data_IF_192851840626
#
_entry.id   IF_192851840626
#
_cell.length_a   1.000
_cell.length_b   1.000
_cell.length_c   1.000
_cell.angle_alpha   90.00
_cell.angle_beta   90.00
_cell.angle_gamma   90.00
#
_symmetry.space_group_name_H-M   'P 1'
#
loop_
_entity.id
_entity.type
_entity.pdbx_description
1 polymer ?
#
# COMPACT_ATOMS: atom_id res chain seq x y z
N UNK A 1 -1.66 5.82 -20.63
CA UNK A 1 -1.52 6.41 -19.76
C UNK A 1 -1.59 4.37 -18.79
N UNK A 2 -0.37 4.34 -18.12
CA UNK A 2 -0.26 3.46 -16.84
C UNK A 2 -1.50 3.61 -16.06
N UNK A 3 -2.63 1.93 -16.10
CA UNK A 3 -3.69 1.72 -15.56
C UNK A 3 -2.95 1.14 -14.21
N UNK A 4 -1.89 1.29 -13.49
CA UNK A 4 -1.52 0.70 -12.63
C UNK A 4 -0.21 2.00 -11.58
N UNK A 5 -0.24 1.42 -10.22
CA UNK A 5 0.87 2.41 -9.73
C UNK A 5 1.17 1.28 -8.68
N UNK A 6 2.62 1.11 -8.20
CA UNK A 6 3.26 0.66 -6.78
C UNK A 6 3.30 1.12 -5.89
N UNK A 7 3.22 0.65 -4.78
CA UNK A 7 3.69 1.45 -2.94
C UNK A 7 4.15 0.45 -2.39
N UNK A 8 5.33 0.89 -1.25
CA UNK A 8 5.60 0.06 -0.44
C UNK A 8 4.62 0.53 1.23
N UNK A 9 4.57 0.04 1.67
CA UNK A 9 3.93 -0.05 3.30
C UNK A 9 4.95 -0.24 4.17
N UNK A 10 5.91 -0.38 5.15
CA UNK A 10 6.90 -0.40 5.71
C UNK A 10 6.64 0.25 7.06
N UNK A 11 6.60 -0.30 7.85
CA UNK A 11 6.78 -0.74 9.54
C UNK A 11 8.02 -0.82 10.20
N UNK A 12 9.17 0.24 10.10
CA UNK A 12 9.91 0.59 10.64
C UNK A 12 10.38 0.65 12.48
N UNK A 13 10.72 -0.17 13.38
CA UNK A 13 11.16 0.39 14.57
C UNK A 13 12.86 1.12 14.56
N UNK A 14 12.65 2.30 14.90
CA UNK A 14 13.68 3.35 15.31
C UNK A 14 13.59 2.82 16.73
N UNK A 15 14.84 2.32 16.98
CA UNK A 15 15.82 1.91 18.10
C UNK A 15 16.29 2.91 18.41
N UNK A 16 16.93 4.49 18.10
CA UNK A 16 17.04 5.36 18.46
C UNK A 16 16.01 5.93 19.47
N UNK A 17 15.10 6.27 19.28
CA UNK A 17 13.98 7.00 19.08
C UNK A 17 13.13 5.71 20.22
N UNK A 18 13.17 4.58 20.14
CA UNK A 18 12.49 4.02 20.66
C UNK A 18 10.62 3.63 20.47
N UNK A 19 10.62 3.99 18.99
CA UNK A 19 9.17 4.39 18.27
C UNK A 19 8.92 3.35 16.57
N UNK A 20 7.48 3.13 16.63
CA UNK A 20 7.51 2.59 15.22
C UNK A 20 7.32 3.99 14.14
N UNK A 21 7.57 3.75 13.29
CA UNK A 21 7.48 4.42 11.91
C UNK A 21 6.81 4.08 10.88
N UNK A 22 5.82 4.06 10.29
CA UNK A 22 5.16 3.75 9.68
C UNK A 22 5.58 4.47 8.24
N UNK A 23 6.34 3.89 7.17
CA UNK A 23 6.53 4.59 5.74
C UNK A 23 5.38 4.22 4.49
N UNK A 24 5.22 5.27 4.32
CA UNK A 24 3.80 4.75 3.34
C UNK A 24 4.34 6.04 2.02
N UNK A 25 4.45 5.01 0.51
CA UNK A 25 5.26 5.56 -0.58
C UNK A 25 4.73 5.21 -1.97
N UNK A 26 4.53 5.46 -2.64
CA UNK A 26 3.63 5.37 -3.77
C UNK A 26 4.83 5.84 -4.78
N UNK A 27 4.97 5.36 -6.07
CA UNK A 27 6.23 5.55 -7.28
C UNK A 27 5.05 6.93 -7.94
N UNK A 28 3.74 7.19 -7.84
CA UNK A 28 2.96 8.49 -7.62
C UNK A 28 1.50 8.50 -6.32
N UNK A 29 1.12 9.70 -7.18
CA UNK A 29 0.19 9.94 -6.08
C UNK A 29 -0.99 9.22 -5.93
N UNK A 30 -0.99 8.51 -7.06
CA UNK A 30 -2.40 6.92 -7.10
C UNK A 30 -1.23 5.87 -6.02
N UNK A 31 -0.13 5.29 -6.10
CA UNK A 31 0.27 4.79 -5.53
C UNK A 31 0.56 5.15 -3.69
N UNK A 32 0.64 5.98 -3.67
CA UNK A 32 0.57 6.65 -2.25
C UNK A 32 -1.12 6.66 -1.46
N UNK A 33 -2.38 6.77 -2.19
CA UNK A 33 -3.44 6.87 -2.18
C UNK A 33 -4.05 5.13 -2.08
N UNK A 34 -3.46 4.69 -3.07
CA UNK A 34 -3.45 3.35 -2.81
C UNK A 34 -2.89 2.45 -1.01
N UNK A 35 -1.79 2.72 -1.13
CA UNK A 35 -1.73 2.29 -0.18
C UNK A 35 -2.44 3.10 1.43
N UNK A 36 -2.55 4.20 1.37
CA UNK A 36 -3.15 4.70 2.31
C UNK A 36 -4.84 4.17 2.19
N UNK A 37 -5.48 3.92 1.05
CA UNK A 37 -6.90 2.76 1.11
C UNK A 37 -6.46 1.64 1.88
N UNK A 38 -5.41 0.83 1.56
CA UNK A 38 -5.72 -0.35 1.99
C UNK A 38 -4.92 -0.49 3.55
N UNK A 39 -4.79 0.68 4.13
CA UNK A 39 -4.34 1.34 5.95
C UNK A 39 -5.73 1.50 6.16
N UNK A 40 -6.25 2.61 5.13
CA UNK A 40 -7.82 2.56 5.73
C UNK A 40 -8.74 1.54 6.15
N UNK A 41 -8.66 0.36 5.43
CA UNK A 41 -9.58 -0.72 5.05
C UNK A 41 -9.09 -1.80 5.56
N UNK A 42 -7.72 -1.77 6.65
CA UNK A 42 -6.83 -2.69 7.48
C UNK A 42 -7.94 -4.38 7.50
N UNK A 43 -9.41 -4.28 7.95
CA UNK A 43 -9.62 -5.61 8.11
C UNK A 43 -9.91 -5.99 6.64
N UNK A 44 -10.62 -5.41 5.60
CA UNK A 44 -10.87 -6.11 4.23
C UNK A 44 -9.39 -6.47 3.81
N UNK A 45 -8.00 -5.88 4.24
CA UNK A 45 -6.86 -6.20 3.18
C UNK A 45 -5.91 -6.58 3.72
N UNK A 46 -6.59 -7.02 5.10
CA UNK A 46 -5.61 -7.35 6.57
C UNK A 46 -4.59 -8.89 5.41
N UNK A 47 -4.94 -9.77 4.61
CA UNK A 47 -3.87 -10.90 3.81
C UNK A 47 -2.86 -9.79 2.84
N UNK A 48 -3.06 -8.09 2.48
CA UNK A 48 -2.11 -8.09 2.13
C UNK A 48 -0.83 -7.69 2.64
N UNK A 49 -1.34 -7.21 4.15
CA UNK A 49 -0.39 -6.17 5.00
C UNK A 49 -0.02 -7.84 5.99
N UNK A 50 1.41 -8.16 5.60
CA UNK A 50 1.84 -9.23 6.36
C UNK A 50 3.35 -8.83 6.47
N UNK A 51 4.55 -8.87 7.50
CA UNK A 51 5.58 -8.91 7.45
C UNK A 51 6.13 -7.44 8.47
N UNK A 52 7.26 -6.96 8.10
CA UNK A 52 7.05 -5.61 8.48
C UNK A 52 7.27 -4.93 7.17
N UNK A 53 7.20 -5.13 5.90
CA UNK A 53 7.13 -4.57 4.74
C UNK A 53 6.44 -5.10 3.53
N UNK A 54 5.52 -4.28 2.97
CA UNK A 54 5.25 -4.95 2.01
C UNK A 54 5.33 -3.82 0.43
N UNK A 55 5.27 -4.39 -0.39
CA UNK A 55 4.66 -3.99 -1.51
C UNK A 55 3.46 -4.15 -2.55
N UNK A 56 2.73 -3.43 -2.81
CA UNK A 56 1.77 -3.74 -3.23
C UNK A 56 1.49 -3.14 -4.34
N UNK A 57 0.56 -3.68 -5.65
CA UNK A 57 0.23 -2.92 -6.78
C UNK A 57 -1.39 -2.23 -7.00
N UNK A 58 -1.57 -1.63 -7.26
CA UNK A 58 -3.10 -1.00 -7.52
C UNK A 58 -3.26 -0.86 -9.12
N UNK A 59 -4.41 -1.28 -9.48
CA UNK A 59 -4.92 -1.20 -10.55
C UNK A 59 -6.33 -0.70 -10.85
N UNK A 60 -6.37 0.30 -11.44
CA UNK A 60 -7.39 1.56 -11.66
C UNK A 60 -8.61 0.26 -12.66
N UNK A 61 -9.24 -0.44 -12.06
CA UNK A 61 -10.11 -1.46 -12.99
C UNK A 61 -11.29 -1.09 -13.22
N UNK A 62 -11.97 0.01 -12.32
CA UNK A 62 -13.39 0.54 -13.31
C UNK A 62 -13.20 2.03 -14.13
N UNK A 63 -12.28 2.41 -14.45
CA UNK A 63 -11.53 3.05 -15.36
C UNK A 63 -12.19 4.43 -14.84
N UNK A 64 -12.18 4.78 -13.54
CA UNK A 64 -12.29 5.82 -13.04
C UNK A 64 -11.32 7.18 -12.36
N UNK A 65 -10.11 6.32 -11.93
CA UNK A 65 -8.86 7.28 -11.99
C UNK A 65 -8.49 7.74 -10.41
N UNK A 66 -9.70 6.82 -9.97
CA UNK A 66 -9.79 7.71 -8.55
C UNK A 66 -9.36 5.89 -7.74
N UNK A 67 -8.37 5.94 -6.49
CA UNK A 67 -8.15 5.21 -5.77
C UNK A 67 -9.76 4.67 -4.87
N UNK A 68 -9.80 3.66 -5.24
CA UNK A 68 -11.09 3.38 -4.37
C UNK A 68 -11.53 1.33 -4.54
N UNK A 69 -12.68 1.22 -3.61
CA UNK A 69 -13.02 -0.08 -3.38
C UNK A 69 -13.63 -0.70 -4.70
N UNK A 70 -13.77 -0.27 -5.82
CA UNK A 70 -13.86 -0.96 -7.32
C UNK A 70 -12.21 -0.79 -8.60
N UNK A 71 -11.07 -0.79 -7.70
CA UNK A 71 -10.31 -1.05 -8.08
C UNK A 71 -9.50 -2.53 -7.70
N UNK A 72 -8.20 -2.93 -7.87
CA UNK A 72 -7.46 -4.10 -7.98
C UNK A 72 -6.32 -3.76 -7.02
N UNK A 73 -6.32 -4.62 -5.77
CA UNK A 73 -4.80 -4.50 -4.72
C UNK A 73 -4.15 -5.77 -4.89
N UNK A 74 -3.14 -5.85 -5.24
CA UNK A 74 -2.41 -6.85 -5.11
C UNK A 74 -1.01 -7.14 -4.48
N UNK A 75 -0.87 -7.70 -3.70
CA UNK A 75 0.45 -7.89 -2.88
C UNK A 75 1.50 -8.44 -3.69
N UNK A 76 2.41 -7.43 -4.29
CA UNK A 76 3.49 -8.10 -4.93
C UNK A 76 4.91 -8.68 -4.14
N UNK A 77 5.32 -7.91 -3.44
CA UNK A 77 6.50 -8.48 -2.66
C UNK A 77 6.09 -8.81 -0.98
N UNK A 78 6.57 -8.99 0.11
CA UNK A 78 6.46 -8.76 1.60
C UNK A 78 8.17 -9.28 1.86
N UNK A 79 8.10 -8.83 3.39
CA UNK A 79 9.38 -8.93 4.00
C UNK A 79 8.75 -9.38 5.23
N UNK A 80 9.55 -9.80 6.15
CA UNK A 80 9.38 -10.66 7.33
C UNK A 80 9.72 -9.44 8.43
#
# INVERSE_FOLDING_TARGET
YRRHDYAVIWLHYDESNYRNVLVVWGLSGWGTQAACHVLQHYQEYSDLLRGSAVLIKWTNANNNYMVDSGDEFELIEHWP
#
